data_IF_435455366281
#
_entry.id   IF_435455366281
#
_cell.length_a   1.000
_cell.length_b   1.000
_cell.length_c   1.000
_cell.angle_alpha   90.00
_cell.angle_beta   90.00
_cell.angle_gamma   90.00
#
_symmetry.space_group_name_H-M   'P 1'
#
loop_
_entity.id
_entity.type
_entity.pdbx_description
1 polymer ?
#
# COMPACT_ATOMS: atom_id res chain seq x y z
N UNK A 1 0.85 -22.52 9.29
CA UNK A 1 0.32 -21.95 7.89
C UNK A 1 -1.13 -22.67 7.59
N UNK A 2 -1.82 -23.39 8.71
CA UNK A 2 -3.01 -24.11 8.34
C UNK A 2 -4.23 -23.29 8.18
N UNK A 3 -4.70 -21.53 9.20
CA UNK A 3 -5.05 -20.94 8.72
C UNK A 3 -5.69 -20.42 7.44
N UNK A 4 -4.49 -20.94 6.55
CA UNK A 4 -4.52 -20.45 4.84
C UNK A 4 -5.22 -21.88 3.85
N UNK A 5 -5.24 -22.83 4.49
CA UNK A 5 -5.26 -24.16 3.94
C UNK A 5 -6.98 -23.84 3.33
N UNK A 6 -6.78 -24.24 2.38
CA UNK A 6 -8.01 -23.99 1.22
C UNK A 6 -8.38 -22.91 0.71
N UNK A 7 -8.01 -21.32 1.14
CA UNK A 7 -8.23 -19.95 0.83
C UNK A 7 -7.19 -19.88 -0.16
N UNK A 8 -7.82 -19.47 -1.91
CA UNK A 8 -6.94 -19.29 -2.43
C UNK A 8 -6.43 -17.83 -2.21
N UNK A 9 -5.58 -17.15 -1.87
CA UNK A 9 -4.63 -15.85 -1.64
C UNK A 9 -4.47 -15.29 -2.61
N UNK A 10 -4.76 -13.85 -3.26
CA UNK A 10 -5.37 -13.05 -3.94
C UNK A 10 -4.01 -11.97 -3.78
N UNK A 11 -3.57 -11.64 -3.03
CA UNK A 11 -2.67 -10.43 -2.25
C UNK A 11 -2.33 -10.51 -1.65
N UNK A 12 -0.75 -10.24 -1.39
CA UNK A 12 0.09 -10.23 0.22
C UNK A 12 0.63 -8.57 0.24
N UNK A 13 0.80 -8.62 1.29
CA UNK A 13 1.16 -7.01 1.62
C UNK A 13 2.26 -7.02 3.12
N UNK A 14 3.33 -7.17 3.02
CA UNK A 14 4.04 -6.74 4.18
C UNK A 14 4.55 -5.56 4.77
N UNK A 15 4.11 -4.76 6.35
CA UNK A 15 4.78 -4.07 6.98
C UNK A 15 6.09 -4.31 7.20
N UNK A 16 6.47 -3.33 8.38
CA UNK A 16 7.67 -3.81 8.61
C UNK A 16 8.33 -5.13 10.04
N UNK A 17 6.68 -5.43 10.52
CA UNK A 17 6.87 -6.32 11.05
C UNK A 17 5.06 -7.26 11.53
N UNK A 18 4.33 -6.91 9.99
CA UNK A 18 3.03 -7.56 10.18
C UNK A 18 2.75 -7.76 8.66
N UNK A 19 2.05 -8.48 8.17
CA UNK A 19 1.48 -9.32 7.02
C UNK A 19 0.37 -9.10 7.05
N UNK A 20 -0.71 -8.71 5.85
CA UNK A 20 -1.49 -8.87 5.22
C UNK A 20 -1.87 -9.64 4.12
N UNK A 21 -2.54 -10.40 3.83
CA UNK A 21 -3.47 -11.14 3.36
C UNK A 21 -4.91 -11.38 2.36
N UNK A 22 -5.11 -11.20 1.75
CA UNK A 22 -6.65 -10.87 0.72
C UNK A 22 -6.66 -12.11 0.00
N UNK A 23 -7.78 -12.95 0.10
CA UNK A 23 -8.10 -14.54 -0.46
C UNK A 23 -8.93 -13.69 -1.32
N UNK A 24 -9.50 -14.43 -2.42
CA UNK A 24 -10.68 -14.32 -3.47
C UNK A 24 -11.82 -14.21 -2.84
N UNK A 25 -11.85 -14.51 -2.09
CA UNK A 25 -13.27 -14.41 -1.20
C UNK A 25 -13.31 -13.03 -0.68
N UNK A 26 -12.56 -12.55 -0.76
CA UNK A 26 -12.09 -11.04 -0.15
C UNK A 26 -12.28 -10.76 1.29
N UNK A 27 -12.01 -12.01 1.83
CA UNK A 27 -11.14 -12.40 3.37
C UNK A 27 -10.18 -11.50 3.47
N UNK A 28 -10.23 -10.79 4.27
CA UNK A 28 -8.34 -10.07 5.34
C UNK A 28 -8.11 -11.00 6.39
N UNK A 29 -6.80 -10.94 6.26
CA UNK A 29 -6.07 -11.89 7.52
C UNK A 29 -4.98 -10.93 7.09
N UNK A 30 -4.67 -10.59 9.17
CA UNK A 30 -3.61 -10.32 9.21
C UNK A 30 -2.84 -11.16 10.36
N UNK A 31 -1.77 -11.15 10.48
CA UNK A 31 -0.47 -11.51 11.68
C UNK A 31 1.03 -10.83 11.72
N UNK A 32 1.70 -11.19 12.91
CA UNK A 32 2.57 -10.37 12.96
C UNK A 32 2.70 -9.83 14.76
N UNK A 33 3.51 -8.91 14.48
CA UNK A 33 3.35 -7.41 15.42
C UNK A 33 2.23 -6.57 15.49
N UNK A 34 1.33 -6.78 16.72
CA UNK A 34 0.14 -6.35 17.01
C UNK A 34 0.30 -4.82 17.83
N UNK A 35 1.23 -4.60 18.51
CA UNK A 35 1.13 -3.65 19.12
C UNK A 35 1.00 -1.97 19.39
N UNK A 36 0.45 -1.67 17.92
CA UNK A 36 0.10 -0.55 17.57
C UNK A 36 -1.33 -0.52 17.22
N UNK A 37 -1.69 -1.69 17.21
CA UNK A 37 -3.14 -2.05 16.75
C UNK A 37 -3.10 -2.76 15.21
N UNK A 38 -1.98 -2.56 14.45
CA UNK A 38 -1.99 -2.57 13.21
C UNK A 38 -2.51 -3.61 12.97
N UNK A 39 -2.73 -4.57 13.44
CA UNK A 39 -3.37 -6.51 13.14
C UNK A 39 -5.07 -5.63 12.43
N UNK A 40 -5.98 -5.12 13.57
CA UNK A 40 -7.15 -4.46 13.20
C UNK A 40 -8.06 -5.31 13.98
N UNK A 41 -7.85 -6.32 15.04
CA UNK A 41 -8.36 -7.14 15.73
C UNK A 41 -9.14 -6.05 17.02
N UNK A 42 -9.17 -5.15 17.25
CA UNK A 42 -9.54 -4.67 18.17
C UNK A 42 -8.56 -4.63 19.33
N UNK A 43 -7.39 -4.72 19.18
CA UNK A 43 -6.43 -5.27 20.53
C UNK A 43 -5.05 -4.85 20.05
N UNK A 44 -3.99 -4.98 20.65
CA UNK A 44 -2.44 -4.75 20.83
C UNK A 44 -1.99 -5.83 21.07
N UNK A 45 -2.53 -6.88 20.39
CA UNK A 45 -2.00 -8.53 21.00
C UNK A 45 -1.17 -8.92 19.34
N UNK A 46 0.03 -9.68 19.76
CA UNK A 46 0.69 -10.32 18.13
C UNK A 46 -0.04 -11.34 18.09
N UNK A 47 -0.18 -11.74 16.54
CA UNK A 47 -0.53 -13.30 16.63
C UNK A 47 0.26 -13.58 15.34
N UNK A 48 1.10 -15.01 15.74
CA UNK A 48 1.98 -15.61 15.16
C UNK A 48 1.40 -16.60 14.02
N UNK A 49 0.25 -16.62 14.02
CA UNK A 49 -0.35 -17.32 12.64
C UNK A 49 -1.60 -16.19 11.77
N UNK A 50 -2.12 -16.41 10.88
CA UNK A 50 -2.94 -15.87 10.46
C UNK A 50 -4.05 -15.62 10.74
N UNK A 51 -5.02 -14.70 11.26
CA UNK A 51 -5.92 -14.70 11.76
C UNK A 51 -7.27 -13.59 11.02
N UNK A 52 -8.03 -14.01 10.53
CA UNK A 52 -8.83 -13.67 9.95
C UNK A 52 -9.91 -12.39 10.33
N UNK A 53 -9.80 -10.65 9.75
CA UNK A 53 -10.47 -9.84 10.15
C UNK A 53 -11.92 -10.06 10.19
N UNK A 54 -12.35 -9.51 11.52
CA UNK A 54 -13.59 -9.69 11.93
C UNK A 54 -14.09 -8.56 12.11
N UNK A 55 -15.59 -8.33 11.46
CA UNK A 55 -16.69 -7.23 11.46
C UNK A 55 -16.28 -7.07 12.91
N UNK A 56 -16.22 -5.37 13.25
CA UNK A 56 -15.88 -4.55 14.36
C UNK A 56 -17.43 -3.53 14.46
N UNK A 57 -18.14 -4.02 15.50
CA UNK A 57 -19.51 -3.18 15.52
C UNK A 57 -18.61 -1.91 15.73
N UNK A 58 -19.01 -0.59 15.09
CA UNK A 58 -19.05 0.89 15.60
C UNK A 58 -18.38 0.94 16.93
N UNK A 59 -17.76 0.77 17.74
CA UNK A 59 -17.77 1.39 19.36
C UNK A 59 -18.61 2.53 19.10
N UNK A 60 -19.56 2.79 19.12
CA UNK A 60 -20.14 4.01 20.22
C UNK A 60 -19.45 4.59 20.83
N UNK A 61 -19.07 5.85 20.91
CA UNK A 61 -18.08 6.43 22.18
C UNK A 61 -18.16 6.22 23.28
N UNK A 62 -17.11 5.96 23.88
CA UNK A 62 -16.96 5.86 25.51
C UNK A 62 -18.00 6.89 26.20
N UNK A 63 -19.27 6.40 26.90
CA UNK A 63 -19.93 6.78 27.84
C UNK A 63 -18.75 7.08 28.39
N UNK A 64 -18.49 8.80 28.81
CA UNK A 64 -17.88 9.62 30.35
C UNK A 64 -18.67 8.27 31.37
N UNK A 65 -17.95 7.86 31.93
CA UNK A 65 -18.32 7.62 33.30
C UNK A 65 -18.32 8.86 34.37
N UNK A 66 -19.45 8.98 34.47
CA UNK A 66 -20.08 10.37 35.77
C UNK A 66 -20.29 8.73 36.56
N UNK A 67 -19.43 9.14 37.91
CA UNK A 67 -19.49 8.20 39.00
C UNK A 67 -20.76 9.55 39.43
N UNK A 68 -21.83 8.71 39.65
CA UNK A 68 -22.90 9.20 40.80
C UNK A 68 -23.95 7.90 40.93
N UNK A 69 -23.35 6.79 41.65
CA UNK A 69 -24.50 5.76 41.95
C UNK A 69 -25.33 6.18 42.37
N UNK A 70 -26.51 6.26 42.66
CA UNK A 70 -27.66 5.95 43.23
C UNK A 70 -28.49 4.97 42.88
N UNK A 71 -28.53 3.23 43.73
CA UNK A 71 -29.76 2.16 43.56
C UNK A 71 -30.79 2.31 43.86
N UNK A 72 -31.63 2.39 42.49
CA UNK A 72 -32.99 1.67 43.14
C UNK A 72 -33.55 0.48 41.87
N UNK A 73 -33.40 -0.55 42.38
CA UNK A 73 -33.47 -1.71 41.33
C UNK A 73 -35.27 -2.10 41.03
N UNK A 74 -35.15 -2.06 39.84
CA UNK A 74 -37.00 -2.49 39.46
C UNK A 74 -36.48 -3.55 38.38
N UNK A 75 -36.75 -5.16 38.69
CA UNK A 75 -36.67 -6.04 37.82
C UNK A 75 -38.08 -5.75 36.87
N UNK A 76 -37.28 -6.13 35.52
CA UNK A 76 -38.44 -6.64 34.21
C UNK A 76 -37.82 -5.91 33.18
N UNK A 77 -36.95 -7.07 33.20
CA UNK A 77 -35.81 -6.63 31.65
C UNK A 77 -36.54 -8.08 31.10
N UNK A 78 -37.13 -7.56 29.73
CA UNK A 78 -37.55 -8.82 29.02
C UNK A 78 -36.72 -9.27 28.01
N UNK A 79 -36.34 -10.85 28.68
CA UNK A 79 -35.02 -11.99 27.88
C UNK A 79 -34.94 -12.09 26.93
N UNK A 80 -36.01 -11.64 25.97
CA UNK A 80 -36.22 -12.05 24.62
C UNK A 80 -35.95 -11.25 23.35
N UNK A 81 -34.46 -9.70 23.49
CA UNK A 81 -34.51 -9.25 22.48
C UNK A 81 -33.39 -10.39 21.99
N UNK A 82 -33.92 -10.51 20.56
CA UNK A 82 -32.84 -11.06 19.78
C UNK A 82 -31.93 -10.20 19.08
N UNK A 83 -30.07 -11.19 19.59
CA UNK A 83 -29.60 -10.22 19.39
C UNK A 83 -29.45 -9.44 17.93
N UNK A 84 -29.01 -8.21 17.65
CA UNK A 84 -28.65 -7.70 16.44
C UNK A 84 -28.22 -8.56 15.23
N UNK A 85 -29.05 -8.79 14.06
CA UNK A 85 -27.89 -9.41 13.10
C UNK A 85 -26.88 -8.72 12.84
N UNK A 86 -25.56 -10.11 12.80
CA UNK A 86 -24.31 -9.82 12.54
C UNK A 86 -23.90 -8.90 11.09
N UNK A 87 -23.25 -7.89 11.67
CA UNK A 87 -22.74 -7.04 11.10
C UNK A 87 -22.66 -7.45 9.55
N UNK A 88 -22.70 -7.40 7.76
CA UNK A 88 -22.42 -7.94 6.92
C UNK A 88 -20.73 -7.67 6.98
N UNK A 89 -20.18 -8.61 6.59
CA UNK A 89 -19.00 -8.59 6.63
C UNK A 89 -18.13 -7.69 5.58
N UNK A 90 -17.40 -6.91 6.09
CA UNK A 90 -16.59 -5.84 4.97
C UNK A 90 -16.34 -7.08 3.98
N UNK A 91 -16.09 -6.42 2.82
CA UNK A 91 -15.81 -7.25 1.46
C UNK A 91 -14.37 -6.45 1.18
N UNK A 92 -13.48 -7.17 1.16
CA UNK A 92 -11.96 -6.31 1.11
C UNK A 92 -11.77 -6.21 -0.38
N UNK A 93 -10.99 -5.46 -1.02
CA UNK A 93 -10.17 -5.30 -2.74
C UNK A 93 -8.73 -5.10 -3.14
N UNK A 94 -8.61 -4.22 -1.59
CA UNK A 94 -7.40 -4.27 -1.42
C UNK A 94 -6.77 -4.29 -0.02
N UNK A 95 -5.48 -4.34 0.31
CA UNK A 95 -4.72 -4.40 1.61
C UNK A 95 -3.01 -3.29 1.44
N UNK A 96 -2.49 -2.51 2.01
CA UNK A 96 -0.69 -2.40 2.15
C UNK A 96 -0.63 -1.90 3.67
N UNK A 97 0.10 -2.35 3.99
CA UNK A 97 1.06 -2.24 4.92
C UNK A 97 1.80 -1.47 4.99
N UNK A 98 2.23 -0.51 6.19
CA UNK A 98 3.19 0.63 6.31
C UNK A 98 4.34 0.39 7.42
N UNK A 99 4.55 0.92 8.10
CA UNK A 99 5.42 0.40 8.94
C UNK A 99 4.73 -0.11 10.25
N UNK A 100 3.87 0.44 10.75
CA UNK A 100 2.97 0.30 11.90
C UNK A 100 1.37 0.61 11.55
N UNK A 101 0.87 0.81 10.89
CA UNK A 101 -0.39 0.85 10.17
C UNK A 101 -0.55 0.10 9.01
N UNK A 102 -1.77 -0.04 8.59
CA UNK A 102 -2.35 -0.49 7.65
C UNK A 102 -3.39 -0.14 6.95
N UNK A 103 -3.70 -0.08 5.68
CA UNK A 103 -4.80 0.64 4.79
C UNK A 103 -5.66 -0.67 4.17
N UNK A 104 -6.77 -0.57 3.89
CA UNK A 104 -7.39 -1.39 3.11
C UNK A 104 -8.64 -0.92 2.26
N UNK A 105 -8.74 -0.60 0.76
CA UNK A 105 -10.51 -0.84 0.16
C UNK A 105 -11.50 -1.59 0.59
N UNK A 106 -12.40 -1.49 1.02
CA UNK A 106 -13.66 -1.90 1.09
C UNK A 106 -14.19 -1.96 -0.14
N UNK A 107 -15.63 -2.75 -0.33
CA UNK A 107 -17.09 -2.83 -1.54
C UNK A 107 -17.01 -1.27 -1.57
N UNK A 108 -17.35 -0.89 -2.52
CA UNK A 108 -17.40 0.49 -3.07
C UNK A 108 -16.96 1.49 -2.78
N UNK A 109 -15.33 0.88 -3.06
CA UNK A 109 -14.05 1.93 -2.86
C UNK A 109 -13.72 2.73 -1.25
N UNK A 110 -14.25 2.25 -0.54
CA UNK A 110 -14.52 3.08 0.20
C UNK A 110 -12.80 2.47 1.51
N UNK A 111 -12.49 3.58 1.97
CA UNK A 111 -10.75 4.03 2.39
C UNK A 111 -11.60 3.42 4.03
N UNK A 112 -10.28 2.27 4.74
CA UNK A 112 -10.90 2.27 5.54
C UNK A 112 -8.55 2.08 6.31
N UNK A 113 -8.21 2.57 7.18
CA UNK A 113 -7.12 2.54 8.26
C UNK A 113 -7.29 2.21 9.49
N UNK A 114 -6.11 1.73 9.82
CA UNK A 114 -6.02 0.98 11.26
C UNK A 114 -4.47 1.11 11.69
N UNK A 115 -4.40 1.12 13.15
CA UNK A 115 -2.64 1.04 13.36
C UNK A 115 -2.55 2.14 14.53
N UNK A 116 -1.07 2.56 13.91
CA UNK A 116 -0.13 3.44 14.44
C UNK A 116 -0.68 4.72 13.99
N UNK A 117 -1.40 5.67 14.74
CA UNK A 117 -1.88 7.42 14.43
C UNK A 117 -0.92 8.23 14.62
N UNK A 118 0.35 8.20 14.84
CA UNK A 118 0.73 9.22 15.90
C UNK A 118 1.51 10.12 15.22
N UNK A 119 1.74 10.01 13.62
CA UNK A 119 1.76 10.50 12.58
C UNK A 119 0.89 11.60 11.57
N UNK A 120 -0.51 11.29 12.04
CA UNK A 120 -1.85 11.47 11.18
C UNK A 120 -1.73 10.22 9.97
N UNK A 121 -1.16 9.41 10.26
CA UNK A 121 -1.23 8.49 8.80
C UNK A 121 -2.69 8.02 8.66
N UNK A 122 -3.16 7.78 9.79
CA UNK A 122 -4.70 7.61 9.31
C UNK A 122 -5.57 8.04 8.91
N UNK A 123 -5.80 9.22 8.95
CA UNK A 123 -6.60 9.98 7.72
C UNK A 123 -7.48 10.65 8.81
N UNK A 124 -7.66 10.33 10.01
CA UNK A 124 -8.74 10.91 11.10
C UNK A 124 -9.09 12.50 11.20
N UNK A 125 -7.92 13.21 11.09
CA UNK A 125 -8.44 14.28 11.93
C UNK A 125 -6.73 14.20 12.67
N UNK A 126 -6.42 15.52 12.63
CA UNK A 126 -5.10 16.23 13.36
C UNK A 126 -5.69 16.17 15.00
N UNK A 127 -6.42 16.09 15.45
CA UNK A 127 -6.75 16.15 16.67
C UNK A 127 -6.74 14.65 17.80
N UNK A 128 -7.19 13.47 16.32
CA UNK A 128 -6.96 11.98 16.52
C UNK A 128 -5.19 11.26 16.44
N UNK A 129 -4.53 12.04 17.03
CA UNK A 129 -3.03 11.57 16.72
C UNK A 129 -2.65 10.19 17.60
N UNK A 130 -3.82 9.21 17.92
CA UNK A 130 -3.71 7.88 18.77
C UNK A 130 -3.53 6.97 17.80
N UNK A 131 -3.38 5.20 18.09
CA UNK A 131 -3.88 4.36 17.31
C UNK A 131 -4.73 3.50 17.67
N UNK A 132 -5.21 3.42 16.89
CA UNK A 132 -6.86 2.98 16.42
C UNK A 132 -6.20 1.14 16.35
N UNK A 133 -7.12 0.25 17.25
CA UNK A 133 -6.60 -1.14 16.36
C UNK A 133 -8.04 -1.86 16.10
N UNK A 134 -8.83 -1.16 15.25
CA UNK A 134 -9.77 -1.88 14.21
C UNK A 134 -9.88 -0.86 13.04
N UNK A 135 -10.47 -1.59 11.99
CA UNK A 135 -10.70 -0.88 10.85
C UNK A 135 -11.45 0.42 10.86
N UNK A 136 -11.18 1.71 10.66
CA UNK A 136 -12.15 2.89 10.71
C UNK A 136 -12.40 3.71 8.93
N UNK A 137 -13.08 3.58 8.81
CA UNK A 137 -13.45 4.41 7.75
C UNK A 137 -12.57 5.67 7.45
N UNK A 138 -12.14 6.25 6.82
CA UNK A 138 -11.48 7.87 6.66
C UNK A 138 -12.47 8.34 6.01
N UNK A 139 -13.13 9.34 6.70
CA UNK A 139 -14.35 10.24 6.21
C UNK A 139 -14.37 10.76 5.69
N UNK A 140 -13.26 11.56 5.15
CA UNK A 140 -12.88 12.83 4.24
C UNK A 140 -12.65 12.40 2.42
N UNK A 141 -12.62 10.91 2.91
CA UNK A 141 -12.76 9.90 1.46
C UNK A 141 -14.37 9.06 1.13
N UNK A 142 -15.15 9.33 2.09
CA UNK A 142 -16.54 9.00 1.76
C UNK A 142 -17.12 9.76 0.34
N UNK A 143 -17.50 8.67 -0.78
CA UNK A 143 -18.03 9.05 -1.90
C UNK A 143 -16.91 9.02 -3.24
N UNK A 144 -15.89 9.34 -2.58
CA UNK A 144 -14.80 9.08 -3.44
C UNK A 144 -14.34 7.83 -4.08
N UNK A 145 -14.45 7.57 -4.94
CA UNK A 145 -14.09 6.13 -6.09
C UNK A 145 -12.76 5.97 -6.39
N UNK A 146 -12.31 5.01 -5.17
CA UNK A 146 -10.41 5.16 -4.91
C UNK A 146 -9.87 3.73 -6.05
N UNK A 147 -8.94 3.59 -6.14
CA UNK A 147 -8.47 2.93 -7.43
C UNK A 147 -7.44 2.32 -6.62
N UNK A 148 -6.50 2.80 -5.97
CA UNK A 148 -5.86 2.46 -4.82
C UNK A 148 -5.42 2.85 -3.26
N UNK A 149 -4.93 2.33 -2.54
CA UNK A 149 -4.67 2.94 -1.43
C UNK A 149 -3.15 1.93 -1.11
N UNK A 150 -1.77 3.17 -0.88
CA UNK A 150 -0.88 2.97 -0.45
C UNK A 150 0.04 3.33 0.57
N UNK A 151 0.14 2.42 1.70
CA UNK A 151 1.17 2.40 2.75
C UNK A 151 2.65 2.77 2.51
N UNK A 152 3.23 4.40 2.95
CA UNK A 152 4.67 4.30 3.33
C UNK A 152 5.01 3.93 4.77
N UNK A 153 6.17 3.97 4.95
CA UNK A 153 6.88 3.84 6.34
C UNK A 153 5.86 4.68 7.56
N UNK A 154 5.49 5.95 7.23
CA UNK A 154 4.53 6.70 8.05
C UNK A 154 3.72 7.84 7.13
N UNK A 155 3.14 7.41 6.10
CA UNK A 155 2.36 8.22 5.39
C UNK A 155 0.95 7.26 4.58
N UNK A 156 0.28 7.76 4.22
CA UNK A 156 -0.70 6.69 3.24
C UNK A 156 -0.81 7.99 1.86
N UNK A 157 -1.17 7.14 0.77
CA UNK A 157 -1.61 7.56 -0.48
C UNK A 157 -2.69 6.74 -1.31
N UNK A 158 -3.35 7.42 -1.61
CA UNK A 158 -4.89 6.94 -2.68
C UNK A 158 -5.06 7.63 -3.56
N UNK A 159 -5.06 6.76 -4.83
CA UNK A 159 -5.39 7.55 -6.13
C UNK A 159 -6.84 7.17 -6.51
N UNK A 160 -7.47 7.65 -7.14
CA UNK A 160 -8.72 8.16 -7.40
C UNK A 160 -9.06 7.23 -8.47
N UNK A 161 -10.24 7.22 -9.19
CA UNK A 161 -10.43 6.72 -10.35
C UNK A 161 -10.28 7.62 -11.64
N UNK A 162 -10.37 8.73 -10.93
CA UNK A 162 -10.33 10.35 -11.64
C UNK A 162 -8.88 10.25 -12.34
N UNK A 163 -7.73 9.86 -11.10
CA UNK A 163 -6.35 10.10 -11.43
C UNK A 163 -6.17 11.03 -10.72
N UNK A 164 -6.75 11.45 -9.98
CA UNK A 164 -6.08 12.40 -8.36
C UNK A 164 -5.37 11.90 -7.36
N UNK A 165 -4.61 12.21 -7.06
CA UNK A 165 -3.57 11.67 -6.02
C UNK A 165 -3.91 12.45 -4.64
N UNK A 166 -4.10 11.82 -3.66
CA UNK A 166 -4.13 12.23 -1.75
C UNK A 166 -3.13 11.59 -1.63
N UNK A 167 -2.69 12.47 -0.47
CA UNK A 167 -1.71 12.16 0.72
C UNK A 167 -1.87 12.66 2.11
N UNK A 168 -2.04 11.96 3.40
CA UNK A 168 -1.57 12.25 4.47
C UNK A 168 -0.44 11.62 5.39
N UNK A 169 -0.59 11.94 6.25
CA UNK A 169 0.19 11.84 7.37
C UNK A 169 1.95 12.44 7.50
N UNK A 170 2.56 11.34 7.66
CA UNK A 170 4.20 12.21 8.08
C UNK A 170 4.76 12.73 6.85
N UNK A 171 4.94 14.37 6.96
CA UNK A 171 5.58 15.21 6.10
C UNK A 171 6.64 15.71 6.27
N UNK A 172 7.76 15.31 7.26
CA UNK A 172 8.77 15.66 7.59
C UNK A 172 9.85 15.84 6.45
N UNK A 173 9.89 14.83 5.84
CA UNK A 173 10.81 14.51 4.23
C UNK A 173 9.88 15.46 3.33
N UNK A 174 8.77 15.95 3.24
CA UNK A 174 8.68 16.38 1.97
C UNK A 174 7.67 15.31 1.19
N UNK A 175 7.49 14.34 1.42
CA UNK A 175 6.80 12.53 1.32
C UNK A 175 5.43 12.84 1.01
N UNK A 176 4.60 13.88 1.45
CA UNK A 176 3.53 14.31 1.03
C UNK A 176 2.92 14.99 -0.24
N UNK A 177 3.96 15.83 -0.67
CA UNK A 177 3.87 16.32 -1.95
C UNK A 177 3.47 17.52 -1.83
N UNK A 178 3.33 18.15 -0.60
CA UNK A 178 2.32 19.59 -0.79
C UNK A 178 3.33 20.65 -0.77
N UNK A 179 4.55 20.37 -0.92
CA UNK A 179 5.51 21.90 -1.52
C UNK A 179 6.40 22.14 0.20
N UNK A 180 5.95 21.81 1.31
CA UNK A 180 6.35 21.55 2.45
C UNK A 180 6.87 20.45 3.16
N UNK A 181 7.74 20.25 4.49
CA UNK A 181 8.14 18.88 4.98
C UNK A 181 6.70 19.24 6.40
N UNK A 182 5.86 19.73 6.40
CA UNK A 182 4.72 19.82 7.29
C UNK A 182 4.29 17.87 7.23
N UNK A 183 3.59 17.47 8.26
CA UNK A 183 2.50 16.35 8.02
C UNK A 183 1.25 16.57 8.00
N UNK A 184 -0.02 15.93 7.75
CA UNK A 184 -0.98 16.15 7.78
C UNK A 184 -2.10 15.35 8.13
N UNK A 185 -2.90 15.41 9.31
CA UNK A 185 -3.64 14.00 9.59
C UNK A 185 -4.99 13.75 8.69
N UNK A 186 -4.99 14.53 7.48
CA UNK A 186 -6.24 14.26 6.96
C UNK A 186 -5.91 14.14 5.34
N UNK A 187 -6.33 13.25 4.41
CA UNK A 187 -5.97 13.36 2.89
C UNK A 187 -6.17 14.60 2.40
N UNK A 188 -5.21 14.80 1.96
CA UNK A 188 -5.17 16.24 0.71
C UNK A 188 -4.43 15.66 -0.55
N UNK A 189 -5.45 16.45 -1.57
CA UNK A 189 -4.84 16.22 -2.85
C UNK A 189 -3.28 16.87 -3.07
N UNK A 190 -2.61 15.75 -3.79
CA UNK A 190 -1.39 16.60 -3.99
C UNK A 190 -1.61 17.79 -5.41
N UNK A 191 -1.81 19.08 -5.23
CA UNK A 191 -2.23 19.94 -5.75
C UNK A 191 -0.85 20.28 -7.54
N UNK A 192 0.03 19.67 -7.15
CA UNK A 192 1.12 19.69 -8.18
C UNK A 192 0.85 18.97 -10.07
N UNK A 193 0.28 17.34 -8.96
CA UNK A 193 -0.14 16.55 -10.18
C UNK A 193 -1.65 16.66 -10.44
N UNK A 194 -2.54 18.18 -10.01
CA UNK A 194 -3.79 18.01 -10.48
C UNK A 194 -4.42 18.04 -12.36
N UNK A 195 -3.16 18.51 -13.14
CA UNK A 195 -3.63 17.94 -14.20
C UNK A 195 -2.73 17.24 -14.99
N UNK A 196 -2.41 15.83 -14.41
CA UNK A 196 -2.15 14.92 -14.66
C UNK A 196 -2.62 13.69 -14.25
N UNK A 197 -3.56 12.77 -15.23
CA UNK A 197 -3.76 11.47 -14.40
C UNK A 197 -3.02 10.08 -14.01
N UNK A 198 -2.64 10.11 -12.49
CA UNK A 198 -2.01 9.45 -11.81
C UNK A 198 -3.26 8.26 -11.58
N UNK A 199 -2.48 6.92 -12.10
CA UNK A 199 -2.76 5.59 -12.28
C UNK A 199 -2.46 4.88 -11.26
N UNK A 200 -0.96 5.11 -10.91
CA UNK A 200 -0.47 3.93 -10.34
C UNK A 200 0.52 4.96 -9.04
N UNK A 201 0.52 4.51 -7.03
CA UNK A 201 1.17 5.18 -6.46
C UNK A 201 2.16 3.93 -6.01
N UNK A 202 3.20 4.50 -5.45
CA UNK A 202 4.16 3.21 -4.62
C UNK A 202 4.56 4.29 -3.49
N UNK A 203 4.81 3.45 -1.92
CA UNK A 203 5.49 4.35 -1.22
C UNK A 203 6.48 3.78 -0.64
N UNK A 204 7.16 4.08 0.34
CA UNK A 204 8.48 4.09 1.04
C UNK A 204 8.75 4.72 2.31
N UNK A 205 9.62 5.54 2.45
CA UNK A 205 9.82 6.51 2.76
C UNK A 205 10.15 7.80 1.63
N UNK A 206 9.80 8.08 1.13
CA UNK A 206 8.96 8.71 -0.15
C UNK A 206 7.97 8.15 -0.90
N UNK A 207 7.45 8.77 -1.85
CA UNK A 207 6.69 8.29 -2.54
C UNK A 207 6.88 8.66 -4.16
N UNK A 208 6.43 7.31 -4.87
CA UNK A 208 6.43 7.17 -6.41
C UNK A 208 5.16 7.13 -7.24
N UNK A 209 5.20 8.53 -8.50
CA UNK A 209 3.64 8.35 -9.16
C UNK A 209 3.84 7.90 -10.11
N UNK A 210 3.03 7.08 -11.23
CA UNK A 210 2.76 7.19 -12.49
C UNK A 210 1.39 7.65 -13.20
N UNK A 211 1.82 8.25 -13.66
CA UNK A 211 0.77 8.70 -14.97
C UNK A 211 0.26 7.78 -16.22
N UNK A 212 -0.81 8.08 -16.64
CA UNK A 212 -1.25 7.46 -17.68
C UNK A 212 -0.54 7.43 -18.76
N UNK A 213 0.36 8.39 -19.25
CA UNK A 213 1.59 8.48 -19.84
C UNK A 213 2.14 7.85 -20.08
N UNK A 214 2.74 6.91 -18.82
CA UNK A 214 3.89 6.58 -18.47
C UNK A 214 5.02 7.39 -17.88
N UNK A 215 4.85 8.81 -17.44
CA UNK A 215 5.67 9.36 -16.96
C UNK A 215 6.20 9.07 -15.13
N UNK A 216 7.52 9.15 -14.30
CA UNK A 216 7.51 8.67 -13.54
C UNK A 216 7.67 9.64 -12.30
N UNK A 217 6.90 10.17 -11.32
CA UNK A 217 7.49 10.94 -10.65
C UNK A 217 7.64 11.10 -9.38
N UNK A 218 8.59 11.15 -8.84
CA UNK A 218 8.94 10.99 -6.70
C UNK A 218 9.41 12.42 -6.26
N UNK A 219 9.15 12.11 -4.95
CA UNK A 219 9.47 13.34 -3.97
C UNK A 219 9.85 12.05 -2.64
N UNK A 220 9.64 13.26 -1.72
CA UNK A 220 9.83 12.97 -0.08
C UNK A 220 11.44 12.30 0.00
N UNK A 221 11.92 11.55 0.78
CA UNK A 221 12.87 11.09 1.38
C UNK A 221 14.26 11.00 0.03
N UNK A 222 14.50 11.53 -0.15
CA UNK A 222 16.19 11.70 -0.95
C UNK A 222 17.51 10.95 -0.73
N UNK A 223 18.07 11.02 1.08
CA UNK A 223 19.06 10.58 1.10
C UNK A 223 19.71 9.53 0.81
N UNK A 224 19.30 8.24 0.35
CA UNK A 224 20.01 7.40 -0.46
C UNK A 224 19.76 7.49 -1.49
N UNK A 225 19.22 8.40 -2.30
CA UNK A 225 19.07 8.31 -3.83
C UNK A 225 17.82 7.75 -4.57
N UNK A 226 17.16 7.54 -3.74
CA UNK A 226 15.88 6.28 -3.90
C UNK A 226 14.64 7.23 -5.18
N UNK A 227 15.11 8.92 -5.11
CA UNK A 227 13.72 9.44 -5.59
C UNK A 227 14.73 9.75 -7.50
N UNK A 228 16.03 8.92 -7.53
CA UNK A 228 16.60 9.21 -9.08
C UNK A 228 16.77 10.28 -9.68
N UNK A 229 16.68 11.35 -9.01
CA UNK A 229 17.32 12.73 -9.88
C UNK A 229 18.95 12.76 -9.74
N UNK A 230 19.39 11.78 -9.41
CA UNK A 230 21.11 11.87 -9.92
C UNK A 230 21.85 12.41 -8.01
N UNK A 231 21.11 12.74 -7.18
CA UNK A 231 21.34 13.13 -5.79
C UNK A 231 20.83 12.52 -4.82
N UNK A 232 21.43 13.18 -3.27
CA UNK A 232 20.92 13.07 -2.58
C UNK A 232 19.65 13.92 -1.09
N UNK A 233 19.05 14.82 -2.27
CA UNK A 233 18.19 16.17 -1.56
C UNK A 233 17.06 15.53 -1.53
N UNK A 234 16.10 15.77 -0.72
CA UNK A 234 14.69 15.20 -0.65
C UNK A 234 13.97 16.72 -1.22
N UNK A 235 12.97 15.67 -1.88
CA UNK A 235 11.77 16.72 -2.37
C UNK A 235 10.51 17.08 -1.86
N UNK A 236 10.10 18.24 -1.34
CA UNK A 236 9.11 18.26 -0.74
C UNK A 236 7.87 18.69 -2.04
N UNK A 237 7.63 18.29 -3.38
CA UNK A 237 6.86 18.34 -4.51
C UNK A 237 7.43 17.35 -5.51
N UNK A 238 6.19 16.91 -5.82
CA UNK A 238 6.39 16.08 -7.06
C UNK A 238 7.52 16.18 -8.07
N UNK A 239 8.75 15.81 -8.38
CA UNK A 239 9.57 16.05 -9.87
C UNK A 239 10.09 14.57 -10.34
N UNK A 240 9.53 15.48 -11.72
CA UNK A 240 9.47 14.20 -12.86
C UNK A 240 11.40 13.54 -12.74
N UNK A 241 10.91 11.80 -12.72
CA UNK A 241 11.99 11.55 -12.87
C UNK A 241 12.68 11.17 -14.14
N UNK A 242 14.02 12.69 -14.59
CA UNK A 242 14.55 12.96 -16.12
C UNK A 242 15.09 11.83 -16.66
N UNK A 243 15.89 10.81 -15.54
CA UNK A 243 16.49 9.78 -16.11
C UNK A 243 15.74 8.79 -17.22
N UNK A 244 14.03 8.35 -16.91
CA UNK A 244 13.61 7.57 -17.53
C UNK A 244 12.13 8.69 -18.47
N UNK A 245 12.66 9.56 -19.01
CA UNK A 245 11.62 10.84 -19.55
C UNK A 245 10.92 10.10 -21.21
N UNK A 246 12.17 9.40 -21.29
CA UNK A 246 12.24 8.60 -22.57
C UNK A 246 11.46 7.06 -22.47
N UNK A 247 11.03 6.46 -21.33
CA UNK A 247 10.73 5.27 -21.00
C UNK A 247 9.27 5.53 -20.23
N UNK A 248 8.42 4.49 -21.11
CA UNK A 248 6.81 4.56 -20.76
C UNK A 248 6.98 3.70 -19.82
N UNK A 249 7.62 3.86 -18.24
CA UNK A 249 6.99 3.30 -17.58
C UNK A 249 5.34 2.61 -17.40
N UNK A 250 5.20 1.42 -16.82
CA UNK A 250 4.03 0.37 -16.21
C UNK A 250 4.01 -0.02 -15.35
N UNK A 251 5.05 0.02 -14.38
CA UNK A 251 4.80 -0.75 -13.13
C UNK A 251 5.78 0.35 -11.85
N UNK A 252 5.52 -0.46 -10.94
CA UNK A 252 5.92 0.50 -9.84
C UNK A 252 6.11 -0.26 -8.23
N UNK A 253 7.09 -0.73 -7.98
CA UNK A 253 7.44 -0.68 -6.47
C UNK A 253 8.23 0.53 -5.80
N UNK A 254 8.15 0.42 -4.39
CA UNK A 254 8.85 1.32 -3.63
C UNK A 254 9.06 0.66 -2.57
N UNK A 255 10.49 0.44 -1.46
CA UNK A 255 11.24 0.18 -0.85
C UNK A 255 11.18 0.88 0.43
N UNK A 256 11.89 0.94 1.71
CA UNK A 256 11.72 1.75 2.51
C UNK A 256 12.71 2.79 2.02
N UNK A 257 14.45 2.92 1.00
CA UNK A 257 15.02 3.54 0.82
C UNK A 257 15.23 3.26 -0.76
N UNK A 258 14.95 2.25 -1.30
CA UNK A 258 15.30 1.99 -2.53
C UNK A 258 13.74 2.20 -3.83
N UNK A 259 13.97 1.98 -4.73
CA UNK A 259 12.81 2.41 -5.50
C UNK A 259 12.49 1.20 -7.03
N UNK A 260 11.75 0.81 -7.60
CA UNK A 260 11.75 0.09 -8.91
C UNK A 260 11.30 0.17 -10.08
N UNK A 261 11.26 0.62 -11.14
CA UNK A 261 9.74 0.61 -12.30
C UNK A 261 10.15 -0.37 -13.68
N UNK A 262 9.10 -0.51 -14.12
CA UNK A 262 8.93 -1.61 -14.78
C UNK A 262 8.92 -0.92 -15.63
N UNK A 263 9.48 -1.00 -16.95
CA UNK A 263 9.20 -0.19 -18.55
C UNK A 263 8.06 -1.20 -19.21
N UNK A 264 7.61 -0.34 -20.43
CA UNK A 264 6.78 -1.54 -21.33
C UNK A 264 7.53 -2.36 -22.32
N UNK A 265 8.79 -2.32 -22.44
CA UNK A 265 9.76 -2.93 -23.04
C UNK A 265 10.66 -4.62 -22.28
N UNK A 266 9.49 -4.55 -20.76
CA UNK A 266 10.19 -5.41 -19.81
C UNK A 266 11.18 -5.18 -19.00
N UNK A 267 11.61 -3.98 -19.20
CA UNK A 267 13.33 -3.53 -18.64
C UNK A 267 12.88 -2.90 -17.28
N UNK A 268 13.88 -3.76 -16.37
CA UNK A 268 13.61 -3.52 -14.73
C UNK A 268 14.45 -2.61 -14.49
N UNK A 269 13.95 -1.44 -13.89
CA UNK A 269 14.90 -0.74 -13.33
C UNK A 269 14.96 -0.28 -12.48
N UNK A 270 15.80 -0.35 -11.52
CA UNK A 270 16.13 0.18 -9.45
C UNK A 270 17.20 0.94 -9.10
N UNK A 271 17.17 1.33 -8.26
CA UNK A 271 17.52 2.67 -7.59
C UNK A 271 17.68 2.88 -6.46
N UNK A 272 18.58 3.76 -5.55
CA UNK A 272 18.34 3.53 -4.08
C UNK A 272 19.65 3.00 -3.44
N UNK A 273 19.30 3.00 -2.27
CA UNK A 273 20.20 2.13 -1.09
C UNK A 273 20.88 0.88 -1.94
N UNK A 274 21.46 0.42 -1.67
CA UNK A 274 22.25 -1.11 -2.77
C UNK A 274 22.95 -1.59 -0.85
N UNK A 275 22.59 -0.85 -0.13
CA UNK A 275 23.92 -1.88 1.18
C UNK A 275 23.48 -3.14 1.62
N UNK A 276 22.75 -3.83 1.00
CA UNK A 276 21.90 -4.85 1.30
C UNK A 276 21.92 -5.99 0.26
N UNK A 277 22.31 -5.34 -1.41
CA UNK A 277 21.74 -6.07 -2.36
C UNK A 277 20.58 -5.74 -2.78
N UNK A 278 19.50 -4.77 -2.10
CA UNK A 278 17.97 -4.70 -2.39
C UNK A 278 18.01 -4.15 -4.02
N UNK A 279 18.86 -3.70 -4.22
CA UNK A 279 18.94 -3.31 -6.27
C UNK A 279 19.46 -4.54 -7.29
N UNK A 280 19.90 -5.83 -6.38
CA UNK A 280 19.96 -6.39 -7.40
C UNK A 280 22.07 -6.44 -8.21
N UNK A 281 22.17 -5.13 -8.28
CA UNK A 281 23.46 -4.77 -9.06
C UNK A 281 24.89 -5.50 -8.25
N UNK A 282 25.96 -5.78 -9.06
CA UNK A 282 27.41 -6.02 -8.22
C UNK A 282 27.40 -4.74 -7.54
N UNK A 283 26.98 -3.91 -6.87
CA UNK A 283 27.59 -2.35 -6.56
C UNK A 283 26.98 -2.56 -4.47
N UNK A 284 27.91 -1.83 -3.85
CA UNK A 284 27.08 -1.44 -2.37
C UNK A 284 27.47 -0.67 -1.74
N UNK A 285 27.08 -0.28 -2.95
CA UNK A 285 26.66 1.73 -2.84
C UNK A 285 25.97 1.98 -3.55
N UNK A 286 25.33 3.47 -2.63
CA UNK A 286 24.00 3.92 -3.53
C UNK A 286 24.30 4.34 -5.04
N UNK A 287 22.98 3.93 -5.62
CA UNK A 287 22.59 4.19 -6.76
C UNK A 287 21.21 5.49 -7.35
N UNK A 288 21.89 6.52 -7.41
CA UNK A 288 20.85 7.85 -7.03
C UNK A 288 19.91 8.12 -8.72
N UNK A 289 20.65 7.27 -9.51
CA UNK A 289 19.48 7.29 -10.74
C UNK A 289 18.63 6.25 -11.26
N UNK A 290 17.82 5.86 -11.84
CA UNK A 290 17.14 4.60 -12.48
C UNK A 290 18.41 3.85 -13.44
N UNK A 291 18.82 2.58 -12.68
CA UNK A 291 19.70 2.13 -13.12
C UNK A 291 18.68 0.41 -13.32
N UNK A 292 18.92 -0.02 -15.19
CA UNK A 292 18.54 -1.50 -15.57
C UNK A 292 19.17 -2.24 -15.39
N UNK A 293 18.31 -3.50 -14.47
CA UNK A 293 18.66 -4.80 -14.24
C UNK A 293 19.21 -5.42 -15.13
N UNK A 294 20.52 -6.06 -15.43
CA UNK A 294 21.21 -6.70 -16.73
C UNK A 294 20.49 -8.05 -16.32
N UNK A 295 20.28 -8.55 -14.92
CA UNK A 295 20.19 -9.57 -14.28
C UNK A 295 19.05 -10.91 -14.72
N UNK A 296 17.90 -9.48 -14.85
CA UNK A 296 16.72 -10.01 -15.47
C UNK A 296 15.88 -9.63 -16.85
N UNK A 297 17.27 -9.30 -17.87
CA UNK A 297 16.80 -8.78 -18.59
C UNK A 297 16.52 -10.17 -20.05
N UNK A 298 15.77 -9.90 -20.41
CA UNK A 298 14.55 -10.43 -21.39
C UNK A 298 13.97 -11.80 -20.92
N UNK A 299 13.60 -11.13 -19.35
CA UNK A 299 12.73 -11.93 -19.03
C UNK A 299 11.42 -10.85 -18.90
N UNK A 300 10.24 -11.47 -18.42
CA UNK A 300 9.31 -11.03 -18.26
C UNK A 300 8.47 -11.22 -17.00
N UNK A 301 8.73 -9.65 -16.62
CA UNK A 301 8.35 -9.45 -14.80
C UNK A 301 6.92 -9.73 -14.99
N UNK A 302 6.21 -10.30 -13.88
CA UNK A 302 4.88 -10.78 -13.51
C UNK A 302 4.07 -10.04 -12.19
N UNK A 303 5.38 -9.93 -11.18
CA UNK A 303 5.57 -9.25 -10.06
C UNK A 303 6.65 -9.08 -9.73
N UNK A 304 6.78 -7.56 -8.65
CA UNK A 304 7.85 -6.88 -8.16
C UNK A 304 7.37 -6.60 -6.74
N UNK A 305 7.54 -6.76 -5.73
CA UNK A 305 7.42 -6.25 -4.48
C UNK A 305 9.15 -5.68 -3.35
N UNK A 306 8.99 -4.53 -2.83
CA UNK A 306 9.97 -4.14 -2.12
C UNK A 306 10.01 -4.14 -1.05
N UNK A 307 10.57 -4.56 0.11
CA UNK A 307 10.69 -4.46 1.29
C UNK A 307 11.57 -3.62 1.93
N UNK A 308 11.95 -4.10 3.20
CA UNK A 308 12.78 -2.76 3.87
C UNK A 308 14.07 -2.52 2.87
N UNK A 309 14.37 -3.73 2.87
CA UNK A 309 15.73 -4.32 2.84
C UNK A 309 16.56 -4.83 1.27
N UNK A 310 15.50 -5.16 1.07
CA UNK A 310 15.32 -6.15 -0.20
C UNK A 310 14.22 -6.20 -1.56
N UNK A 311 14.11 -7.27 -2.53
CA UNK A 311 13.29 -6.77 -3.28
C UNK A 311 12.93 -8.18 -4.06
N UNK A 312 11.65 -8.93 -4.37
CA UNK A 312 11.12 -9.97 -5.08
C UNK A 312 10.68 -9.87 -6.06
N UNK A 313 11.27 -10.64 -7.18
CA UNK A 313 10.62 -10.53 -8.30
C UNK A 313 10.20 -12.14 -8.69
N UNK A 314 8.83 -11.95 -8.98
CA UNK A 314 8.47 -13.03 -10.26
C UNK A 314 8.47 -12.87 -11.35
N UNK A 315 9.29 -13.47 -12.11
CA UNK A 315 9.37 -13.98 -13.22
C UNK A 315 8.69 -14.53 -14.54
N UNK A 316 8.17 -14.33 -15.43
CA UNK A 316 7.89 -15.62 -16.46
C UNK A 316 8.72 -16.08 -17.34
N UNK A 317 8.46 -16.90 -18.00
CA UNK A 317 9.21 -17.40 -19.44
C UNK A 317 9.76 -15.95 -20.70
N UNK A 318 10.97 -16.68 -21.03
CA UNK A 318 11.86 -15.98 -21.41
C UNK A 318 10.80 -15.55 -23.47
N UNK A 319 11.00 -14.14 -23.32
CA UNK A 319 10.16 -13.73 -24.90
C UNK A 319 10.12 -14.50 -25.78
N UNK A 320 11.31 -14.94 -26.20
CA UNK A 320 11.62 -16.03 -27.51
C UNK A 320 10.99 -17.50 -27.20
N UNK A 321 10.57 -17.75 -25.68
CA UNK A 321 9.61 -19.34 -25.39
C UNK A 321 8.22 -18.80 -26.24
N UNK A 322 7.67 -18.14 -25.83
CA UNK A 322 6.38 -17.52 -26.30
C UNK A 322 6.38 -17.47 -27.93
N UNK A 323 7.22 -16.52 -28.52
CA UNK A 323 6.88 -16.76 -30.24
C UNK A 323 7.23 -18.15 -30.80
N UNK A 324 7.71 -19.36 -29.99
CA UNK A 324 7.53 -20.97 -30.22
C UNK A 324 6.65 -21.11 -29.97
N UNK A 325 5.56 -20.92 -28.72
CA UNK A 325 4.72 -21.58 -28.36
C UNK A 325 3.68 -20.94 -29.28
N UNK A 326 3.28 -20.19 -30.03
CA UNK A 326 2.46 -19.48 -30.81
C UNK A 326 2.75 -19.76 -32.09
N UNK A 327 4.18 -20.26 -32.42
CA UNK A 327 4.11 -20.32 -33.72
C UNK A 327 3.68 -22.10 -33.91
N UNK A 328 4.55 -23.15 -32.51
CA UNK A 328 3.92 -24.77 -32.95
C UNK A 328 2.36 -25.03 -32.84
N UNK A 329 1.72 -23.74 -31.97
CA UNK A 329 0.42 -24.06 -31.93
C UNK A 329 -1.05 -23.31 -33.48
N UNK A 330 0.40 -22.62 -34.05
CA UNK A 330 -0.54 -22.61 -34.85
C UNK A 330 -0.35 -23.17 -36.51
N UNK A 331 1.01 -24.22 -36.08
CA UNK A 331 1.05 -25.21 -37.18
C UNK A 331 -0.02 -26.03 -37.06
N UNK A 332 -1.08 -26.97 -36.37
CA UNK A 332 -1.73 -28.20 -36.04
C UNK A 332 -2.99 -28.07 -36.41
N UNK A 333 -3.16 -26.38 -37.44
CA UNK A 333 -4.63 -26.53 -37.63
C UNK A 333 -5.05 -26.57 -39.16
N UNK A 334 -3.89 -27.04 -40.13
CA UNK A 334 -3.81 -27.04 -41.87
C UNK A 334 -3.44 -28.52 -42.17
N UNK A 335 -3.39 -29.79 -41.44
CA UNK A 335 -3.74 -30.68 -41.61
C UNK A 335 -4.79 -31.74 -41.46
N UNK A 336 -6.02 -31.30 -42.22
CA UNK A 336 -7.23 -32.35 -42.49
C UNK A 336 -8.48 -31.68 -43.11
N UNK A 337 -7.92 -31.88 -44.34
CA UNK A 337 -9.05 -31.67 -45.22
C UNK A 337 -9.00 -32.39 -46.55
#
# INVERSE_FOLDING_TARGET
>A
MEALVGEAVVALSCGWRHTAALSAQAHLYTWGHGGAGQLGHGGTIHFFLPLRLQPHAASSAPASASSDASSDASSDADANAAAPPPLPTPTWVQVSCGARHTAALGEGALAHTWGDGEHGQLGHGETERRAHPAPRPVAELRGVQLLQIECGAHHTAAVTAGGQLYTWGSGGFGQLGHGAQQGGGVPRAVAALRHLRVVRVACGAHTLALTAQGELYSWGHGKQGQLGHGGSASEAAPRRVEALRHTRVVGLAGGHFHSLALAEDDTVYTWGTASHGELGHPIATQQPTPRALAAVRGRRLLFAACGGTHTALLLGGRRRDRERDVAESGATSDETS
#
